data_IF_571510401550
#
_entry.id   IF_571510401550
#
_cell.length_a   1.000
_cell.length_b   1.000
_cell.length_c   1.000
_cell.angle_alpha   90.00
_cell.angle_beta   90.00
_cell.angle_gamma   90.00
#
_symmetry.space_group_name_H-M   'P 1'
#
loop_
_entity.id
_entity.type
_entity.pdbx_description
1 polymer ?
#
# COMPACT_ATOMS: atom_id res chain seq x y z
N UNK A 1 0.50 -9.18 -10.36
CA UNK A 1 1.32 -8.38 -9.51
C UNK A 1 1.38 -8.51 -8.11
N UNK A 2 2.47 -8.79 -7.55
CA UNK A 2 2.83 -9.08 -6.23
C UNK A 2 3.14 -7.45 -5.32
N UNK A 3 2.46 -7.16 -4.02
CA UNK A 3 2.93 -6.43 -3.12
C UNK A 3 3.19 -7.12 -1.88
N UNK A 4 4.42 -6.65 -1.17
CA UNK A 4 4.56 -6.79 0.13
C UNK A 4 4.35 -5.50 1.05
N UNK A 5 3.62 -5.87 1.99
CA UNK A 5 3.78 -4.37 3.33
C UNK A 5 3.29 -4.40 4.68
N UNK A 6 3.72 -4.16 5.29
CA UNK A 6 3.86 -3.94 6.80
C UNK A 6 1.98 -3.62 7.46
N UNK A 7 1.63 -3.76 8.07
CA UNK A 7 0.49 -3.24 9.29
C UNK A 7 0.73 -3.72 10.21
N UNK A 8 -0.04 -3.13 11.41
CA UNK A 8 0.13 -3.04 12.35
C UNK A 8 -1.13 -4.24 13.04
N UNK A 9 -0.84 -4.99 13.83
CA UNK A 9 -1.69 -6.21 14.42
C UNK A 9 -2.79 -5.55 15.33
N UNK A 10 -2.70 -4.37 16.13
CA UNK A 10 -3.62 -3.94 16.71
C UNK A 10 -3.55 -1.96 16.26
N UNK A 11 -4.80 -1.15 16.62
CA UNK A 11 -4.57 -0.18 16.84
C UNK A 11 -3.43 0.77 17.90
N UNK A 12 -2.93 1.81 17.29
CA UNK A 12 -2.13 2.33 18.23
C UNK A 12 -2.94 3.61 19.10
N UNK A 13 -2.64 3.23 20.31
CA UNK A 13 -2.87 4.24 21.28
C UNK A 13 -4.30 3.25 21.58
N UNK A 14 -4.75 1.71 21.38
CA UNK A 14 -5.55 0.90 22.33
C UNK A 14 -5.21 0.67 23.62
N UNK A 15 -6.26 0.03 24.09
CA UNK A 15 -6.38 -0.34 25.89
C UNK A 15 -5.08 -1.49 25.76
N UNK A 16 -4.51 -2.08 25.17
CA UNK A 16 -3.09 -3.01 25.10
C UNK A 16 -1.71 -2.30 25.30
N UNK A 17 -2.01 -1.13 24.42
CA UNK A 17 -0.91 0.01 24.51
C UNK A 17 -0.51 0.55 25.77
N UNK A 18 -1.78 1.05 26.42
CA UNK A 18 -1.99 1.27 28.18
C UNK A 18 -1.45 0.30 28.81
N UNK A 19 -1.63 -0.77 28.34
CA UNK A 19 -1.84 -1.99 29.67
C UNK A 19 -0.03 -2.28 29.43
N UNK A 20 0.32 -2.11 28.19
CA UNK A 20 1.67 -2.41 28.06
C UNK A 20 2.61 -1.31 28.70
N UNK A 21 2.46 -0.24 28.72
CA UNK A 21 3.19 1.03 29.33
C UNK A 21 2.72 1.27 30.84
N UNK A 22 1.51 0.93 30.87
CA UNK A 22 1.51 0.28 32.64
C UNK A 22 2.29 -0.17 33.10
N UNK A 23 2.40 -1.60 32.76
CA UNK A 23 3.61 -2.97 33.56
C UNK A 23 4.80 -2.40 32.94
N UNK A 24 5.20 -1.67 32.44
CA UNK A 24 6.63 -0.84 32.13
C UNK A 24 7.08 -0.24 33.35
N UNK A 25 6.07 0.77 33.55
CA UNK A 25 6.19 1.79 34.49
C UNK A 25 6.41 0.98 36.09
N UNK A 26 5.31 0.28 36.34
CA UNK A 26 5.19 -0.47 37.58
C UNK A 26 6.89 -1.17 37.57
N UNK A 27 7.45 -1.84 36.63
CA UNK A 27 8.77 -2.47 36.39
C UNK A 27 9.53 -1.53 36.90
N UNK A 28 9.61 0.04 36.06
CA UNK A 28 10.55 0.91 36.31
C UNK A 28 10.40 1.45 37.79
N UNK A 29 9.38 1.20 38.29
CA UNK A 29 9.76 2.02 40.00
C UNK A 29 9.67 0.86 40.93
N UNK A 30 9.79 -0.74 40.98
CA UNK A 30 10.06 -1.57 41.29
C UNK A 30 11.65 -1.72 41.42
N UNK A 31 11.86 -1.74 39.81
CA UNK A 31 13.24 -1.61 40.41
C UNK A 31 14.11 -0.57 40.61
N UNK A 32 13.26 0.87 40.37
CA UNK A 32 14.56 2.10 41.25
C UNK A 32 14.03 1.60 42.69
N UNK A 33 12.87 1.12 43.13
CA UNK A 33 13.14 0.93 45.13
C UNK A 33 13.80 0.03 45.30
N UNK A 34 14.37 -1.18 44.56
CA UNK A 34 15.09 -2.33 44.47
C UNK A 34 16.69 -2.03 44.41
N UNK A 35 17.10 -1.15 43.31
CA UNK A 35 18.24 -0.38 42.85
C UNK A 35 18.46 0.78 44.34
N UNK A 36 17.59 1.32 44.95
CA UNK A 36 17.16 2.27 46.53
C UNK A 36 17.69 1.31 48.00
N UNK A 37 17.04 0.44 47.55
CA UNK A 37 17.46 -0.71 48.77
C UNK A 37 18.84 -1.31 48.57
N UNK A 38 19.65 -1.52 47.70
CA UNK A 38 20.34 -2.31 47.48
C UNK A 38 21.63 -1.06 47.47
N UNK A 39 21.55 0.11 47.29
CA UNK A 39 22.71 1.47 48.48
C UNK A 39 22.33 1.08 49.34
N UNK A 40 21.66 0.69 50.09
CA UNK A 40 21.57 1.17 51.70
C UNK A 40 20.52 2.15 51.97
N UNK A 41 20.03 3.40 51.09
CA UNK A 41 19.52 4.40 51.45
C UNK A 41 18.25 4.18 52.36
N UNK A 42 17.64 2.87 52.46
CA UNK A 42 16.78 2.25 53.31
C UNK A 42 17.06 1.28 54.73
N UNK A 43 18.87 1.23 54.66
CA UNK A 43 19.52 0.39 55.28
C UNK A 43 20.24 0.99 56.88
N UNK A 44 20.00 0.67 57.98
CA UNK A 44 20.67 1.46 58.99
C UNK A 44 21.97 1.45 59.06
N UNK A 45 22.89 0.39 58.42
CA UNK A 45 24.22 0.13 58.71
C UNK A 45 24.81 1.14 57.31
N UNK A 46 24.24 1.67 56.39
CA UNK A 46 24.93 2.00 55.34
C UNK A 46 24.07 3.86 55.81
N UNK A 47 23.68 3.49 56.35
CA UNK A 47 22.98 4.92 56.93
C UNK A 47 24.50 6.77 57.02
N UNK A 48 25.37 6.63 57.69
CA UNK A 48 26.02 7.36 57.87
C UNK A 48 26.63 7.77 56.48
N UNK A 49 26.89 7.33 55.92
CA UNK A 49 27.13 8.28 54.50
C UNK A 49 26.10 8.87 53.55
N UNK A 50 25.11 8.55 53.86
CA UNK A 50 23.88 9.25 53.23
C UNK A 50 23.22 10.10 54.32
N UNK A 51 23.34 9.69 55.57
CA UNK A 51 23.10 11.01 57.08
C UNK A 51 24.19 12.25 56.59
N UNK A 52 25.54 11.56 56.14
CA UNK A 52 26.44 12.83 56.17
C UNK A 52 26.61 13.55 55.01
N UNK A 53 25.10 12.97 53.71
CA UNK A 53 24.82 13.33 52.14
C UNK A 53 23.57 13.39 52.18
N UNK A 54 22.57 13.92 52.65
CA UNK A 54 21.40 14.15 52.84
C UNK A 54 20.97 14.73 50.90
N UNK A 55 21.35 15.34 50.63
CA UNK A 55 21.14 15.89 49.38
C UNK A 55 21.19 15.08 48.53
N UNK A 56 22.11 14.42 48.37
CA UNK A 56 22.84 13.55 47.79
C UNK A 56 21.60 12.10 47.35
N UNK A 57 21.41 12.08 48.67
CA UNK A 57 20.19 10.78 48.62
C UNK A 57 18.80 11.71 48.18
N UNK A 58 18.27 12.89 48.53
CA UNK A 58 17.27 13.18 48.17
C UNK A 58 17.28 12.99 46.89
N UNK A 59 18.49 13.79 45.93
CA UNK A 59 18.30 13.88 44.47
C UNK A 59 18.21 12.31 43.46
N UNK A 60 18.85 11.32 44.23
CA UNK A 60 18.74 9.64 43.71
C UNK A 60 17.26 9.43 43.77
N UNK A 61 16.65 9.31 45.17
CA UNK A 61 15.71 8.70 45.26
C UNK A 61 14.34 9.90 44.03
N UNK A 62 14.59 11.08 43.92
CA UNK A 62 13.84 11.48 43.05
C UNK A 62 13.74 11.54 41.69
N UNK A 63 15.28 11.42 41.15
CA UNK A 63 15.76 11.59 40.02
C UNK A 63 15.97 10.17 38.98
N UNK A 64 16.49 8.94 40.39
CA UNK A 64 16.81 7.85 39.68
C UNK A 64 15.40 6.65 38.98
N UNK A 65 14.10 6.79 40.02
CA UNK A 65 12.87 6.61 39.49
C UNK A 65 12.65 7.17 38.36
N UNK A 66 12.71 8.77 37.84
CA UNK A 66 12.28 9.63 36.97
C UNK A 66 13.20 9.50 35.32
N UNK A 67 14.50 9.00 35.79
CA UNK A 67 15.59 8.60 34.64
C UNK A 67 15.18 7.45 33.75
N UNK A 68 14.18 6.28 35.09
CA UNK A 68 14.55 4.75 34.54
C UNK A 68 13.05 4.97 33.98
N UNK A 69 11.72 5.71 34.36
CA UNK A 69 10.61 5.93 33.92
C UNK A 69 10.75 6.46 32.46
N UNK A 70 11.98 7.22 32.24
CA UNK A 70 11.60 7.77 30.70
C UNK A 70 12.36 6.79 29.85
N UNK A 71 13.29 5.92 30.66
CA UNK A 71 14.23 5.12 29.47
C UNK A 71 13.55 3.76 29.44
N UNK A 72 12.36 3.57 30.47
CA UNK A 72 11.63 2.13 30.29
C UNK A 72 10.28 2.95 29.43
N UNK A 73 9.71 4.04 28.90
CA UNK A 73 8.47 4.77 28.41
C UNK A 73 9.76 4.56 26.65
N UNK A 74 10.58 4.84 26.72
CA UNK A 74 11.85 4.68 25.22
C UNK A 74 11.60 3.64 25.05
N UNK A 75 12.34 2.64 25.62
CA UNK A 75 12.49 1.21 24.83
C UNK A 75 11.22 0.46 24.86
N UNK A 76 10.36 0.55 25.64
CA UNK A 76 8.69 0.40 25.44
C UNK A 76 7.94 0.24 24.45
N UNK A 77 8.32 1.92 24.33
CA UNK A 77 7.27 2.34 22.72
C UNK A 77 8.16 1.90 21.86
N UNK A 78 9.73 1.57 22.06
CA UNK A 78 10.28 0.88 20.69
C UNK A 78 10.08 -1.09 20.54
N UNK A 79 9.99 -1.48 21.24
CA UNK A 79 9.48 -2.65 22.09
C UNK A 79 8.03 -2.83 21.19
N UNK A 80 6.73 -2.39 22.04
CA UNK A 80 5.42 -2.54 21.48
C UNK A 80 5.60 -2.07 20.25
N UNK A 81 6.07 -1.22 19.16
CA UNK A 81 5.88 -1.11 17.79
C UNK A 81 6.24 -2.16 17.41
N UNK A 82 7.83 -3.00 17.71
CA UNK A 82 7.48 -4.31 17.00
C UNK A 82 7.04 -5.41 17.09
N UNK A 83 6.52 -5.46 18.52
CA UNK A 83 5.40 -6.53 18.91
C UNK A 83 4.17 -6.42 17.64
N UNK A 84 3.45 -5.51 17.54
CA UNK A 84 2.70 -5.47 16.77
C UNK A 84 2.73 -5.16 15.60
N UNK A 85 3.88 -4.80 14.89
CA UNK A 85 4.19 -4.64 13.62
C UNK A 85 4.26 -6.00 13.00
N UNK A 86 3.83 -6.09 11.98
CA UNK A 86 3.18 -7.98 11.04
C UNK A 86 3.29 -7.61 9.57
N UNK A 87 3.97 -8.54 8.75
CA UNK A 87 3.58 -8.38 7.37
C UNK A 87 2.34 -9.14 6.78
N UNK A 88 2.39 -8.46 5.45
CA UNK A 88 1.09 -9.02 4.68
C UNK A 88 1.67 -9.04 3.20
N UNK A 89 0.75 -9.95 2.46
CA UNK A 89 1.23 -10.23 1.17
C UNK A 89 0.13 -9.57 0.09
N UNK A 90 -0.02 -9.11 -0.75
CA UNK A 90 -1.18 -8.98 -1.39
C UNK A 90 -0.61 -9.12 -3.17
N UNK A 91 -1.12 -10.13 -3.66
CA UNK A 91 -1.06 -10.60 -4.82
C UNK A 91 -2.15 -10.38 -5.73
N UNK A 92 -2.18 -9.18 -6.76
CA UNK A 92 -2.90 -8.58 -7.89
C UNK A 92 -3.09 -9.53 -8.94
N UNK A 93 -4.48 -10.04 -9.80
CA UNK A 93 -4.60 -10.60 -10.93
C UNK A 93 -5.66 -9.94 -11.66
N UNK A 94 -5.32 -10.14 -13.05
CA UNK A 94 -6.30 -8.85 -13.84
C UNK A 94 -8.24 -8.97 -13.00
N UNK A 95 -8.50 -10.50 -12.47
CA UNK A 95 -10.08 -10.16 -12.30
C UNK A 95 -10.43 -10.75 -10.69
N UNK A 96 -9.30 -10.78 -9.67
CA UNK A 96 -9.39 -10.99 -8.20
C UNK A 96 -7.93 -10.89 -7.99
N UNK A 97 -7.73 -10.10 -6.52
CA UNK A 97 -6.96 -10.40 -5.10
C UNK A 97 -6.91 -11.22 -4.61
N UNK A 98 -5.86 -11.53 -4.08
CA UNK A 98 -5.03 -12.35 -2.95
C UNK A 98 -4.74 -11.92 -1.93
N UNK A 99 -5.67 -11.58 -0.76
CA UNK A 99 -4.66 -10.72 0.11
C UNK A 99 -4.17 -11.85 1.66
N UNK A 100 -3.12 -11.71 1.71
CA UNK A 100 -2.49 -12.65 2.98
C UNK A 100 -2.30 -11.50 3.54
N UNK A 101 -3.63 -11.79 4.71
CA UNK A 101 -3.62 -11.04 6.04
C UNK A 101 -3.74 -11.69 7.56
N UNK A 102 -3.06 -11.48 8.65
CA UNK A 102 -3.29 -12.37 9.48
C UNK A 102 -3.29 -13.74 9.90
N UNK A 103 -2.23 -14.20 9.00
CA UNK A 103 -2.27 -15.60 8.61
C UNK A 103 -3.21 -16.49 7.74
N UNK A 104 -4.01 -15.60 7.37
CA UNK A 104 -5.51 -15.89 6.74
C UNK A 104 -5.26 -15.47 5.18
N UNK A 105 -5.50 -16.44 4.13
CA UNK A 105 -5.86 -16.36 2.95
C UNK A 105 -7.27 -15.97 2.51
N UNK A 106 -7.24 -14.18 2.13
CA UNK A 106 -8.47 -13.94 1.30
C UNK A 106 -8.71 -13.18 0.28
N UNK A 107 -9.67 -14.07 -0.71
CA UNK A 107 -9.97 -13.82 -2.53
C UNK A 107 -10.51 -12.85 -2.68
N UNK A 108 -10.67 -11.61 -3.37
CA UNK A 108 -11.21 -10.64 -3.46
C UNK A 108 -11.36 -10.58 -4.82
N UNK A 109 -12.43 -11.07 -4.78
CA UNK A 109 -12.96 -11.29 -6.84
C UNK A 109 -13.52 -9.75 -7.24
N UNK A 110 -12.99 -8.64 -7.85
CA UNK A 110 -13.34 -8.01 -8.58
C UNK A 110 -14.76 -7.40 -8.91
N UNK A 111 -15.36 -6.85 -7.83
CA UNK A 111 -16.98 -5.92 -8.11
C UNK A 111 -17.59 -6.50 -6.92
N UNK A 112 -16.77 -7.38 -6.03
CA UNK A 112 -17.26 -8.04 -4.72
C UNK A 112 -17.02 -7.55 -3.29
N UNK A 113 -15.79 -6.34 -3.72
CA UNK A 113 -15.63 -6.09 -2.52
C UNK A 113 -15.52 -4.64 -2.85
N UNK A 114 -15.48 -3.68 -1.76
CA UNK A 114 -14.83 -2.08 -1.94
C UNK A 114 -13.86 -1.71 -0.41
N UNK A 115 -13.15 -0.45 -1.07
CA UNK A 115 -12.08 -0.47 -0.48
C UNK A 115 -12.04 0.83 0.12
N UNK A 116 -12.30 1.42 1.27
CA UNK A 116 -12.68 2.93 1.99
C UNK A 116 -11.64 3.05 3.00
N UNK A 117 -11.02 3.97 3.51
CA UNK A 117 -10.45 4.71 4.46
C UNK A 117 -11.18 5.64 5.04
N UNK A 118 -10.37 5.70 6.72
CA UNK A 118 -10.42 6.32 7.65
C UNK A 118 -9.74 7.24 7.88
N UNK A 119 -9.45 8.34 8.68
CA UNK A 119 -8.84 9.02 9.26
C UNK A 119 -9.51 8.34 10.52
N UNK A 120 -8.91 7.44 12.05
CA UNK A 120 -8.82 7.12 13.12
C UNK A 120 -8.48 8.63 14.03
N UNK A 121 -9.58 9.26 14.21
CA UNK A 121 -9.71 10.49 14.81
C UNK A 121 -9.63 10.14 16.81
N UNK A 122 -8.41 10.32 17.39
CA UNK A 122 -7.98 10.08 19.06
C UNK A 122 -8.32 11.14 19.66
N UNK A 123 -9.12 11.02 20.54
CA UNK A 123 -8.78 12.52 21.74
C UNK A 123 -9.97 13.21 21.51
N UNK A 124 -10.29 13.76 22.62
CA UNK A 124 -11.72 15.49 22.73
C UNK A 124 -11.43 16.18 21.94
N UNK A 125 -9.85 16.54 21.84
CA UNK A 125 -9.29 17.96 20.91
C UNK A 125 -7.54 17.71 20.31
N UNK A 126 -8.48 16.55 19.51
CA UNK A 126 -7.00 16.02 18.34
C UNK A 126 -5.47 15.97 18.94
N UNK A 127 -4.85 16.25 20.51
CA UNK A 127 -3.51 16.28 21.08
C UNK A 127 -3.19 15.15 20.93
N UNK A 128 -2.43 14.46 19.84
CA UNK A 128 -1.80 13.03 19.25
C UNK A 128 -0.92 13.72 18.55
N UNK A 129 0.43 14.00 18.83
CA UNK A 129 1.61 13.93 18.28
C UNK A 129 1.81 13.08 17.51
N UNK A 130 1.42 11.51 17.61
CA UNK A 130 1.64 10.33 16.45
C UNK A 130 0.93 10.51 15.52
N UNK A 131 1.51 9.99 14.47
CA UNK A 131 0.99 9.11 12.75
C UNK A 131 -0.51 9.15 13.01
N UNK A 132 -1.39 9.43 12.64
CA UNK A 132 -2.39 8.97 12.44
C UNK A 132 -2.82 7.63 11.61
N UNK A 133 -3.11 7.19 12.67
CA UNK A 133 -3.34 5.42 12.28
C UNK A 133 -4.49 5.75 11.12
N UNK A 134 -4.12 5.82 9.60
CA UNK A 134 -5.45 6.07 8.56
C UNK A 134 -5.89 4.03 8.67
N UNK A 135 -6.80 4.15 8.72
CA UNK A 135 -7.21 2.57 8.31
C UNK A 135 -7.88 2.81 7.79
N UNK A 136 -7.23 1.12 6.36
CA UNK A 136 -8.25 0.85 5.51
C UNK A 136 -8.85 -0.66 5.64
N UNK A 137 -10.21 0.02 5.51
CA UNK A 137 -11.70 -1.09 5.81
C UNK A 137 -11.65 -1.65 3.82
N UNK A 138 -11.59 -3.00 3.90
CA UNK A 138 -11.85 -3.70 3.26
C UNK A 138 -13.27 -4.47 3.17
N UNK A 139 -14.31 -3.89 2.70
CA UNK A 139 -15.62 -5.02 2.91
C UNK A 139 -16.02 -5.53 1.67
N UNK A 140 -16.29 -6.43 2.05
CA UNK A 140 -16.76 -7.99 1.33
C UNK A 140 -18.35 -7.99 1.52
N UNK A 141 -19.02 -8.74 1.10
CA UNK A 141 -20.57 -9.05 1.55
C UNK A 141 -20.50 -9.79 2.50
N UNK A 142 -19.48 -10.55 2.95
CA UNK A 142 -19.53 -11.53 4.18
C UNK A 142 -18.77 -10.96 5.10
N UNK A 143 -17.72 -10.49 5.50
CA UNK A 143 -16.48 -9.64 6.18
C UNK A 143 -16.42 -8.24 5.86
N UNK A 144 -15.74 -7.83 7.03
CA UNK A 144 -15.40 -6.47 7.42
C UNK A 144 -13.85 -6.68 7.28
N UNK A 145 -12.57 -6.10 6.97
CA UNK A 145 -11.49 -6.27 7.64
C UNK A 145 -11.16 -4.85 7.82
N UNK A 146 -10.37 -4.66 8.65
CA UNK A 146 -9.37 -3.28 9.25
C UNK A 146 -8.27 -3.75 9.01
N UNK A 147 -7.21 -2.71 8.49
CA UNK A 147 -5.69 -2.74 8.20
C UNK A 147 -5.66 -1.67 8.62
N UNK A 148 -4.32 -2.07 9.88
CA UNK A 148 -3.74 -0.68 10.28
C UNK A 148 -2.22 -0.35 9.56
N UNK A 149 -2.22 0.86 9.30
CA UNK A 149 -0.71 0.96 9.08
C UNK A 149 0.14 0.77 9.77
N UNK A 150 1.76 0.58 9.19
CA UNK A 150 2.43 0.47 10.07
C UNK A 150 3.06 1.65 10.57
N UNK A 151 3.05 1.38 11.96
CA UNK A 151 3.62 2.47 13.01
C UNK A 151 5.54 2.60 13.08
N UNK A 152 5.71 1.11 12.97
CA UNK A 152 6.99 0.27 12.76
C UNK A 152 8.10 1.29 11.43
N UNK A 153 7.52 0.84 10.63
CA UNK A 153 7.71 1.30 8.88
C UNK A 153 7.48 2.79 9.06
N UNK A 154 6.69 3.57 9.56
CA UNK A 154 6.23 4.93 9.34
C UNK A 154 7.70 5.42 10.56
N UNK A 155 7.99 4.94 11.86
CA UNK A 155 8.65 5.81 11.81
C UNK A 155 10.36 5.55 11.28
N UNK A 156 11.00 4.27 11.02
CA UNK A 156 12.16 4.18 10.20
C UNK A 156 11.78 5.12 9.41
N UNK A 157 11.03 5.40 8.37
CA UNK A 157 10.80 6.44 6.99
C UNK A 157 10.78 7.56 7.13
N UNK A 158 10.58 8.19 8.54
CA UNK A 158 10.88 9.79 8.85
C UNK A 158 11.95 9.87 10.05
N UNK A 159 12.53 11.34 10.23
CA UNK A 159 13.01 11.53 10.99
C UNK A 159 12.25 12.25 12.10
N UNK A 160 12.52 12.41 13.20
CA UNK A 160 12.05 12.97 14.76
C UNK A 160 11.75 14.58 14.29
N UNK A 161 12.25 15.19 13.33
CA UNK A 161 11.49 16.91 13.13
C UNK A 161 10.41 16.58 12.38
N UNK A 162 10.55 15.76 10.78
CA UNK A 162 9.51 15.23 10.31
C UNK A 162 8.15 14.97 10.71
N UNK A 163 8.13 14.33 12.01
CA UNK A 163 7.37 13.78 12.66
C UNK A 163 6.39 14.59 13.90
N UNK A 164 7.79 16.07 14.31
CA UNK A 164 6.98 17.09 15.24
C UNK A 164 5.86 17.90 14.04
N UNK A 165 6.72 18.06 12.38
CA UNK A 165 5.87 18.77 11.47
C UNK A 165 4.66 17.86 11.28
N UNK A 166 4.05 16.59 11.80
CA UNK A 166 3.20 15.70 11.47
C UNK A 166 3.14 15.70 10.04
N UNK A 167 4.24 15.64 9.34
CA UNK A 167 4.41 14.62 7.96
C UNK A 167 4.35 13.13 8.05
N UNK A 168 3.49 12.59 7.27
CA UNK A 168 3.17 11.26 6.97
C UNK A 168 3.75 10.83 6.19
N UNK A 169 4.94 9.48 5.85
CA UNK A 169 5.54 9.37 4.73
C UNK A 169 4.16 8.05 3.99
N UNK A 170 4.49 7.92 2.84
CA UNK A 170 3.87 6.79 2.15
C UNK A 170 4.17 5.52 2.78
N UNK A 171 3.46 4.87 2.77
CA UNK A 171 3.60 2.84 3.19
C UNK A 171 3.82 2.49 2.12
N UNK A 172 4.54 1.03 2.59
CA UNK A 172 4.01 -0.40 1.60
C UNK A 172 2.57 -0.49 1.54
N UNK A 173 1.94 -0.15 2.61
CA UNK A 173 0.42 -0.72 2.71
C UNK A 173 -0.50 0.68 2.05
N UNK A 174 0.24 1.54 1.71
CA UNK A 174 -0.67 2.78 0.77
C UNK A 174 -0.52 2.40 -0.54
N UNK A 175 0.45 1.60 -1.21
CA UNK A 175 0.91 1.39 -2.61
C UNK A 175 -0.02 0.17 -2.62
N UNK A 176 0.13 -0.57 -1.40
CA UNK A 176 -1.11 -1.83 -1.88
C UNK A 176 -2.09 -2.03 -1.76
N UNK A 177 -2.54 -0.99 -1.00
CA UNK A 177 -4.03 -0.59 -1.18
C UNK A 177 -4.48 0.33 -2.23
N UNK A 178 -3.65 1.21 -2.59
CA UNK A 178 -3.83 1.93 -3.84
C UNK A 178 -4.06 1.06 -5.23
N UNK A 179 -3.04 0.11 -5.17
CA UNK A 179 -3.27 -1.08 -6.38
C UNK A 179 -4.95 -1.45 -6.19
N UNK A 180 -5.11 -2.37 -4.95
CA UNK A 180 -6.31 -2.86 -4.59
C UNK A 180 -7.40 -1.86 -4.71
N UNK A 181 -7.19 -0.30 -4.30
CA UNK A 181 -8.94 0.58 -5.00
C UNK A 181 -8.87 0.45 -6.67
N UNK A 182 -7.63 0.68 -6.84
CA UNK A 182 -8.16 0.62 -8.67
C UNK A 182 -8.53 -0.44 -8.84
N UNK A 183 -8.11 -2.13 -8.32
CA UNK A 183 -9.13 -3.26 -8.85
C UNK A 183 -10.59 -2.89 -8.45
N UNK A 184 -11.20 -2.44 -7.11
CA UNK A 184 -12.16 -2.18 -6.82
C UNK A 184 -13.34 -1.17 -7.51
N UNK A 185 -12.55 0.10 -7.82
CA UNK A 185 -13.02 1.29 -8.45
C UNK A 185 -13.22 1.04 -9.69
N UNK A 186 -11.96 -0.08 -10.38
CA UNK A 186 -13.09 -0.60 -11.75
C UNK A 186 -14.21 -1.04 -10.89
N UNK A 187 -15.45 -0.90 -11.56
CA UNK A 187 -16.58 -0.76 -11.15
C UNK A 187 -17.01 -2.01 -12.30
N UNK A 188 -17.51 -2.66 -11.79
CA UNK A 188 -18.42 -3.71 -12.65
C UNK A 188 -19.31 -3.02 -13.94
N UNK A 189 -18.12 -2.40 -14.44
CA UNK A 189 -18.75 -2.70 -16.21
C UNK A 189 -18.35 -4.21 -15.95
N UNK A 190 -19.28 -4.82 -15.77
CA UNK A 190 -19.58 -6.07 -16.75
C UNK A 190 -19.27 -5.64 -18.35
N UNK A 191 -17.90 -6.05 -18.73
CA UNK A 191 -17.29 -5.53 -19.79
C UNK A 191 -18.95 -6.15 -20.79
N UNK A 192 -19.91 -4.72 -20.87
CA UNK A 192 -20.28 -4.56 -21.87
C UNK A 192 -19.01 -4.06 -23.28
N UNK A 193 -18.61 -5.45 -23.48
CA UNK A 193 -18.29 -4.84 -24.62
C UNK A 193 -17.99 -3.83 -25.53
N UNK A 194 -17.42 -3.05 -25.09
CA UNK A 194 -17.51 -1.31 -26.30
C UNK A 194 -16.88 -2.06 -27.29
N UNK A 195 -17.88 -1.74 -28.20
CA UNK A 195 -18.17 -1.90 -29.26
C UNK A 195 -17.63 -0.67 -30.22
N UNK A 196 -16.74 -0.76 -30.74
CA UNK A 196 -15.59 0.32 -31.59
C UNK A 196 -16.30 0.34 -33.13
N UNK A 197 -15.84 0.62 -33.82
CA UNK A 197 -15.53 0.55 -35.50
C UNK A 197 -14.86 1.25 -36.00
N UNK A 198 -14.37 0.46 -36.93
CA UNK A 198 -13.64 1.20 -38.29
C UNK A 198 -14.22 1.01 -39.56
N UNK A 199 -14.18 2.05 -40.18
CA UNK A 199 -15.21 1.71 -41.28
C UNK A 199 -16.79 1.05 -40.87
N UNK A 200 -16.52 -0.16 -41.35
CA UNK A 200 -17.42 -1.00 -41.79
C UNK A 200 -17.60 -2.11 -40.71
N UNK A 201 -16.08 -2.27 -40.20
CA UNK A 201 -15.66 -3.76 -39.31
C UNK A 201 -16.53 -3.12 -37.73
N UNK A 202 -16.93 -4.07 -37.35
CA UNK A 202 -17.52 -3.74 -36.11
C UNK A 202 -16.46 -4.76 -34.51
N UNK A 203 -15.27 -4.18 -33.90
CA UNK A 203 -14.69 -4.57 -32.74
C UNK A 203 -15.21 -4.66 -31.04
N UNK A 204 -15.23 -5.45 -30.81
CA UNK A 204 -15.17 -5.12 -29.88
C UNK A 204 -14.39 -5.44 -28.44
N UNK A 205 -14.05 -4.41 -28.03
CA UNK A 205 -13.07 -4.28 -27.46
C UNK A 205 -12.66 -4.80 -25.69
N UNK A 206 -11.47 -6.23 -26.28
CA UNK A 206 -11.03 -6.79 -25.11
C UNK A 206 -11.14 -7.63 -25.67
N UNK A 207 -12.12 -8.43 -26.84
CA UNK A 207 -12.24 -9.49 -27.18
C UNK A 207 -11.67 -9.72 -28.35
N UNK A 208 -11.84 -8.57 -29.32
CA UNK A 208 -11.55 -8.70 -30.85
C UNK A 208 -10.20 -8.96 -31.14
N UNK A 209 -9.52 -9.59 -31.85
CA UNK A 209 -8.09 -9.87 -32.48
C UNK A 209 -7.64 -9.26 -33.63
N UNK A 210 -6.64 -9.16 -34.09
CA UNK A 210 -6.32 -9.02 -35.88
C UNK A 210 -6.95 -9.51 -36.76
N UNK A 211 -7.77 -10.66 -36.37
CA UNK A 211 -8.88 -11.66 -37.23
C UNK A 211 -10.21 -10.75 -38.06
N UNK A 212 -10.78 -10.22 -37.21
CA UNK A 212 -11.76 -8.79 -37.66
C UNK A 212 -11.51 -8.12 -39.05
N UNK A 213 -10.66 -7.94 -39.43
CA UNK A 213 -9.65 -7.51 -40.85
C UNK A 213 -9.14 -8.36 -42.01
N UNK A 214 -9.55 -9.71 -41.25
CA UNK A 214 -9.42 -10.84 -42.29
C UNK A 214 -10.20 -10.73 -43.15
N UNK A 215 -10.34 -10.83 -44.82
CA UNK A 215 -10.91 -10.40 -45.65
C UNK A 215 -11.93 -9.13 -45.74
N UNK A 216 -11.40 -8.13 -45.33
CA UNK A 216 -12.21 -6.74 -45.37
C UNK A 216 -11.39 -6.13 -46.28
N UNK A 217 -11.94 -4.51 -46.20
CA UNK A 217 -11.44 -3.41 -47.54
C UNK A 217 -10.11 -2.92 -46.64
N UNK A 218 -9.93 -3.39 -45.60
CA UNK A 218 -8.81 -2.94 -44.93
C UNK A 218 -7.79 -3.51 -44.45
N UNK A 219 -6.37 -3.49 -44.01
CA UNK A 219 -5.16 -4.16 -43.72
C UNK A 219 -4.95 -3.26 -42.42
N UNK A 220 -4.09 -3.98 -41.30
CA UNK A 220 -3.62 -3.65 -40.25
C UNK A 220 -2.13 -3.73 -40.57
N UNK A 221 -1.65 -2.69 -40.47
CA UNK A 221 0.09 -2.26 -40.60
C UNK A 221 0.76 -3.00 -39.18
N UNK A 222 0.69 -4.32 -39.35
CA UNK A 222 2.10 -4.97 -38.34
C UNK A 222 3.46 -5.04 -38.51
N UNK A 223 3.72 -4.28 -39.59
CA UNK A 223 5.45 -4.63 -39.71
C UNK A 223 6.07 -3.14 -38.87
N UNK A 224 5.17 -1.99 -38.91
CA UNK A 224 5.30 -0.76 -38.46
C UNK A 224 4.88 -0.77 -37.24
N UNK A 225 3.79 -1.75 -36.26
CA UNK A 225 3.17 -1.54 -35.42
C UNK A 225 4.78 -1.20 -34.03
N UNK A 226 3.83 -0.17 -33.26
CA UNK A 226 4.80 0.51 -32.37
C UNK A 226 4.68 0.05 -30.59
N UNK A 227 5.55 -0.41 -30.30
CA UNK A 227 6.07 -0.70 -28.73
C UNK A 227 5.57 1.16 -28.06
N UNK A 228 4.12 1.63 -27.45
CA UNK A 228 5.09 2.74 -26.25
C UNK A 228 5.34 1.96 -25.10
N UNK A 229 6.84 3.17 -24.96
CA UNK A 229 6.97 2.72 -23.54
C UNK A 229 6.69 3.40 -22.48
N UNK A 230 6.78 2.62 -21.38
CA UNK A 230 6.01 2.62 -20.14
C UNK A 230 4.73 2.67 -20.19
N UNK A 231 4.03 2.09 -20.90
CA UNK A 231 2.34 1.79 -21.30
C UNK A 231 2.12 0.33 -21.96
N UNK A 232 1.02 -0.53 -21.63
CA UNK A 232 1.53 -1.74 -21.39
C UNK A 232 0.63 -1.59 -22.85
N UNK A 233 0.76 -1.45 -24.01
CA UNK A 233 0.06 -1.32 -25.53
C UNK A 233 1.36 -1.33 -26.81
N UNK A 234 0.81 -2.19 -27.61
CA UNK A 234 1.60 -1.63 -28.44
C UNK A 234 0.50 -1.46 -29.97
N UNK A 235 0.93 -0.23 -30.47
CA UNK A 235 -0.18 0.50 -31.26
C UNK A 235 -0.27 0.03 -32.40
N UNK A 236 -0.41 -0.26 -33.90
CA UNK A 236 -1.07 -0.56 -35.52
C UNK A 236 -2.00 0.19 -35.80
N UNK A 237 -1.01 1.03 -36.85
CA UNK A 237 -2.08 1.61 -37.92
C UNK A 237 -2.59 0.84 -38.94
N UNK A 238 -4.22 1.77 -39.18
CA UNK A 238 -5.03 0.71 -40.43
C UNK A 238 -5.17 1.50 -41.62
N UNK A 239 -5.03 0.91 -42.58
CA UNK A 239 -4.94 1.23 -44.23
C UNK A 239 -5.85 0.72 -44.93
N UNK A 240 -6.61 1.84 -46.13
CA UNK A 240 -7.58 0.54 -46.80
C UNK A 240 -6.72 -0.07 -48.26
N UNK A 241 -6.77 -0.91 -48.14
CA UNK A 241 -6.52 -2.12 -49.38
C UNK A 241 -6.44 -1.25 -50.76
N UNK A 242 -7.58 -0.64 -50.93
CA UNK A 242 -7.78 0.47 -52.27
C UNK A 242 -6.59 1.35 -51.99
N UNK A 243 -6.10 2.26 -51.03
CA UNK A 243 -5.45 3.18 -51.05
C UNK A 243 -4.50 3.10 -50.02
N UNK A 244 -3.40 2.35 -50.15
CA UNK A 244 -2.41 2.38 -48.99
C UNK A 244 -1.99 3.91 -48.38
N UNK A 245 -2.20 4.97 -48.89
CA UNK A 245 -2.11 6.47 -48.29
C UNK A 245 -3.29 7.17 -47.57
N UNK A 246 -4.81 6.12 -47.49
CA UNK A 246 -5.52 6.82 -46.58
C UNK A 246 -5.55 5.71 -45.50
N UNK A 247 -5.11 6.50 -44.13
CA UNK A 247 -5.36 5.84 -42.61
C UNK A 247 -6.53 6.37 -42.36
N UNK A 248 -7.11 5.06 -42.05
CA UNK A 248 -8.69 4.74 -41.67
C UNK A 248 -9.00 5.20 -39.70
N UNK A 249 -7.84 4.78 -38.76
CA UNK A 249 -7.41 4.44 -38.05
C UNK A 249 -6.45 3.69 -37.33
N UNK A 250 -6.37 3.75 -36.09
CA UNK A 250 -5.58 2.90 -34.98
C UNK A 250 -5.74 2.30 -34.11
N UNK A 251 -5.29 0.91 -33.94
CA UNK A 251 -5.69 0.61 -33.08
C UNK A 251 -4.40 -0.14 -31.82
N UNK A 252 -5.05 0.01 -30.16
CA UNK A 252 -4.00 -0.58 -29.89
C UNK A 252 -4.25 -1.82 -29.23
N UNK A 253 -3.11 -2.86 -29.16
CA UNK A 253 -3.58 -4.52 -28.61
C UNK A 253 -2.39 -4.26 -27.25
N UNK A 254 -3.60 -4.90 -26.51
CA UNK A 254 -2.74 -5.33 -24.95
C UNK A 254 -1.44 -5.79 -25.07
N UNK A 255 -0.19 -5.66 -24.23
CA UNK A 255 1.08 -5.90 -23.94
C UNK A 255 1.27 -6.09 -22.54
N UNK A 256 2.56 -6.61 -21.86
CA UNK A 256 3.20 -6.73 -20.96
C UNK A 256 3.58 -5.05 -20.55
N UNK A 257 3.28 -4.83 -19.60
CA UNK A 257 4.37 -3.55 -19.48
C UNK A 257 5.62 -3.49 -19.21
N UNK A 258 6.29 -4.53 -19.20
CA UNK A 258 8.02 -4.84 -19.35
C UNK A 258 8.78 -6.06 -20.49
N UNK A 259 7.72 -5.79 -21.54
CA UNK A 259 8.66 -5.88 -23.20
C UNK A 259 9.15 -4.97 -23.78
N UNK A 260 10.22 -4.84 -23.53
CA UNK A 260 11.34 -4.21 -23.87
C UNK A 260 11.46 -4.58 -25.59
N UNK A 261 10.86 -5.86 -26.10
CA UNK A 261 11.34 -5.72 -27.59
C UNK A 261 9.76 -6.26 -28.28
N UNK A 262 9.52 -6.12 -29.02
CA UNK A 262 8.00 -5.92 -30.23
C UNK A 262 7.78 -7.50 -30.45
N UNK A 263 6.76 -8.06 -30.08
CA UNK A 263 6.30 -9.65 -30.11
C UNK A 263 6.08 -9.78 -31.60
N UNK A 264 6.51 -11.33 -31.53
CA UNK A 264 6.44 -11.90 -33.26
C UNK A 264 5.17 -11.48 -33.81
N UNK A 265 5.24 -11.47 -35.42
CA UNK A 265 4.32 -11.14 -35.82
C UNK A 265 2.65 -12.47 -35.72
N UNK A 266 2.95 -13.60 -35.10
CA UNK A 266 1.93 -14.38 -35.12
C UNK A 266 1.86 -14.39 -33.55
N UNK A 267 2.45 -13.97 -32.79
CA UNK A 267 1.72 -12.92 -31.37
C UNK A 267 1.29 -11.92 -31.40
N UNK A 268 1.32 -11.17 -31.99
CA UNK A 268 0.43 -9.70 -32.33
C UNK A 268 -0.91 -10.03 -32.73
N UNK A 269 -0.55 -11.39 -33.59
CA UNK A 269 -2.16 -11.88 -33.90
C UNK A 269 -3.29 -12.14 -33.33
N UNK A 270 -2.11 -12.87 -32.08
CA UNK A 270 -3.58 -13.64 -30.60
C UNK A 270 -3.60 -12.34 -29.79
N UNK A 271 -3.15 -11.03 -29.86
CA UNK A 271 -3.44 -10.14 -29.07
C UNK A 271 -4.72 -9.43 -29.06
N UNK A 272 -5.03 -9.17 -27.86
CA UNK A 272 -6.94 -8.42 -27.76
C UNK A 272 -7.00 -6.98 -28.26
N UNK A 273 -7.51 -6.56 -29.53
CA UNK A 273 -7.52 -5.01 -29.02
C UNK A 273 -8.35 -4.68 -27.84
N UNK A 274 -8.00 -2.98 -27.30
CA UNK A 274 -8.37 -2.39 -26.72
C UNK A 274 -8.48 -1.44 -26.15
N UNK A 275 -8.01 -0.85 -27.61
CA UNK A 275 -8.34 0.81 -27.93
C UNK A 275 -8.38 0.99 -29.49
N UNK A 276 -9.61 1.49 -30.05
CA UNK A 276 -9.60 1.77 -31.42
C UNK A 276 -9.84 3.62 -31.74
N UNK A 277 -9.11 4.18 -32.15
CA UNK A 277 -9.18 5.47 -32.69
C UNK A 277 -9.42 5.78 -34.01
N UNK A 278 -10.07 6.40 -34.58
CA UNK A 278 -10.81 7.40 -35.71
C UNK A 278 -10.18 8.23 -36.43
N UNK A 279 -9.24 7.88 -37.70
CA UNK A 279 -8.49 9.35 -38.14
C UNK A 279 -8.75 9.89 -39.36
N UNK A 280 -9.07 8.60 -40.13
CA UNK A 280 -10.07 9.02 -41.80
C UNK A 280 -8.99 10.35 -42.36
N UNK A 281 -7.78 9.85 -42.01
CA UNK A 281 -6.43 10.80 -42.43
C UNK A 281 -5.46 10.61 -44.28
N UNK A 282 -5.46 11.18 -45.03
CA UNK A 282 -4.86 11.06 -45.87
C UNK A 282 -3.49 11.10 -46.05
N UNK A 283 -2.37 10.27 -45.56
CA UNK A 283 -1.11 10.56 -45.95
C UNK A 283 -0.24 10.69 -46.73
N UNK A 284 -0.18 11.94 -47.16
CA UNK A 284 0.88 12.04 -48.12
C UNK A 284 2.23 11.44 -47.89
N UNK A 285 2.35 10.48 -48.46
CA UNK A 285 4.09 10.11 -48.28
C UNK A 285 4.99 10.90 -49.40
#
# INVERSE_FOLDING_TARGET
MTYNFRYSKFLQGGILNIIFLGLLCMASIGISMLILKLIGISNTKVSIFWDNNPNIALILVLLLPLILLVLFIITGSILYRQLIDSKGVLNIFNNCAILHYKGKEITLEKGEFSVSYGKVHFGRNGISNFLYPVVYVIKTKNEKFKIYKSVQEAYELTTFRQRMKKLCPELSLDIAMNALIKLSNTKNKKIKNEISYIGNIEIVLNISTLDVFEDTDYFVDIENAFALKDVPFITCDIYENKNSNHLIGEIALLDDEKNDKLPSVEELKKRVIVSVIKLDEYIKK
#
